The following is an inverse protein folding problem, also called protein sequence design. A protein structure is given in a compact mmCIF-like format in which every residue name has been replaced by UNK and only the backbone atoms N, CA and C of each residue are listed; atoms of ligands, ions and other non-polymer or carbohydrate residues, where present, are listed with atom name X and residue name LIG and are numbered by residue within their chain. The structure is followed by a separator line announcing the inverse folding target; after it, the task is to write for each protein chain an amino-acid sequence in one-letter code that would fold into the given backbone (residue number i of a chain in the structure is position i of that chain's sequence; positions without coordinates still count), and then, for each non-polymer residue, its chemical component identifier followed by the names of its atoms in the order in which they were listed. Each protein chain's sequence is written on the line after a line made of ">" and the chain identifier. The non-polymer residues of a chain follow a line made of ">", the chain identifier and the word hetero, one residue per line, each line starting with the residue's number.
data_IF_320385206022
#
_entry.id   IF_320385206022
#
_cell.length_a   1.000
_cell.length_b   1.000
_cell.length_c   1.000
_cell.angle_alpha   90.00
_cell.angle_beta   90.00
_cell.angle_gamma   90.00
#
_symmetry.space_group_name_H-M   'P 1'
#
loop_
_entity.id
_entity.type
_entity.pdbx_description
1 polymer ?
#
# COMPACT_ATOMS: atom_id res chain seq x y z
N UNK A 1 -7.45 12.17 25.12
CA UNK A 1 -6.94 12.62 24.25
C UNK A 1 -7.54 14.43 23.72
N UNK A 2 -8.31 15.16 24.24
CA UNK A 2 -8.70 15.87 24.15
C UNK A 2 -8.06 17.26 25.07
N UNK A 3 -7.73 16.72 26.46
CA UNK A 3 -6.82 17.46 27.31
C UNK A 3 -5.47 17.74 27.00
N UNK A 4 -5.00 16.90 26.05
CA UNK A 4 -3.71 17.00 25.65
C UNK A 4 -3.53 18.13 24.37
N UNK A 5 -4.84 17.62 23.35
CA UNK A 5 -4.95 18.40 22.29
C UNK A 5 -4.73 20.08 22.85
N UNK A 6 -5.69 20.48 23.98
CA UNK A 6 -5.74 21.94 24.12
C UNK A 6 -4.34 22.20 24.88
N UNK A 7 -4.08 21.49 25.93
CA UNK A 7 -2.60 21.96 26.74
C UNK A 7 -1.43 22.31 25.65
N UNK A 8 -1.53 21.24 24.19
CA UNK A 8 -0.09 21.71 23.20
C UNK A 8 -0.89 22.53 22.11
N UNK A 9 -1.95 22.95 22.21
CA UNK A 9 -2.79 23.95 21.10
C UNK A 9 -3.14 23.15 19.66
N UNK A 10 -2.51 21.73 19.50
CA UNK A 10 -2.74 20.94 18.37
C UNK A 10 -3.76 21.46 17.27
N UNK A 11 -2.89 22.32 16.30
CA UNK A 11 -4.30 22.20 15.30
C UNK A 11 -4.98 21.36 14.49
N UNK A 12 -6.01 21.37 14.37
CA UNK A 12 -6.57 19.99 13.53
C UNK A 12 -5.76 19.50 12.30
N UNK A 13 -5.18 20.57 11.50
CA UNK A 13 -4.13 20.59 10.40
C UNK A 13 -2.72 19.40 10.97
N UNK A 14 -2.47 19.65 12.08
CA UNK A 14 -1.63 18.47 12.59
C UNK A 14 -1.94 17.63 12.94
N UNK A 15 -3.20 17.32 13.52
CA UNK A 15 -4.02 15.51 13.42
C UNK A 15 -4.02 14.98 12.40
N UNK A 16 -3.23 13.61 12.34
CA UNK A 16 -3.55 12.78 11.22
C UNK A 16 -4.07 11.34 11.68
N UNK A 17 -5.00 10.68 10.97
CA UNK A 17 -5.01 9.45 11.32
C UNK A 17 -4.62 8.44 10.27
N UNK A 18 -3.82 7.44 10.78
CA UNK A 18 -2.63 6.82 9.87
C UNK A 18 -3.05 5.44 9.41
N UNK A 19 -3.87 4.64 8.60
CA UNK A 19 -3.69 3.11 8.37
C UNK A 19 -3.20 2.23 7.46
N UNK A 20 -2.58 1.63 7.90
CA UNK A 20 -2.16 0.60 6.18
C UNK A 20 -3.17 -1.20 6.22
N UNK A 21 -2.50 -1.24 4.41
CA UNK A 21 -3.62 -2.30 3.86
C UNK A 21 -2.54 -3.01 3.01
N UNK A 22 -2.52 -4.06 3.22
CA UNK A 22 -1.75 -5.10 2.61
C UNK A 22 -3.18 -5.05 1.42
N UNK A 23 -2.24 -5.67 0.06
CA UNK A 23 -2.99 -6.22 -1.07
C UNK A 23 -1.93 -7.20 -1.57
N UNK A 24 -2.70 -8.21 -2.22
CA UNK A 24 -2.37 -9.56 -2.79
C UNK A 24 -1.65 -9.38 -4.37
N UNK A 25 -0.56 -9.06 -4.58
CA UNK A 25 -0.51 -9.42 -6.29
C UNK A 25 -1.01 -10.79 -6.62
N UNK A 26 -1.31 -10.73 -7.62
CA UNK A 26 -1.32 -11.64 -8.64
C UNK A 26 -2.80 -12.02 -8.34
N UNK A 27 -3.80 -11.49 -7.43
CA UNK A 27 -5.07 -12.11 -6.67
C UNK A 27 -5.98 -11.31 -7.87
N UNK A 28 -5.88 -12.28 -9.40
CA UNK A 28 -7.01 -11.90 -9.75
C UNK A 28 -8.52 -11.95 -9.01
N UNK A 29 -9.78 -10.86 -9.09
CA UNK A 29 -11.31 -11.47 -8.91
C UNK A 29 -11.41 -12.70 -9.53
N UNK A 30 -12.48 -13.46 -8.74
CA UNK A 30 -12.93 -14.16 -9.11
C UNK A 30 -13.36 -14.51 -10.35
N UNK A 31 -13.11 -14.83 -11.37
CA UNK A 31 -13.43 -14.96 -13.03
C UNK A 31 -14.09 -16.49 -12.86
N UNK A 32 -15.20 -16.32 -13.35
CA UNK A 32 -16.28 -17.42 -13.85
C UNK A 32 -15.58 -17.71 -15.19
N UNK A 33 -15.57 -19.90 -15.40
CA UNK A 33 -14.93 -20.37 -16.26
C UNK A 33 -15.58 -21.65 -16.50
N UNK A 34 -16.28 -21.90 -18.12
CA UNK A 34 -17.02 -22.71 -18.75
C UNK A 34 -16.04 -23.62 -19.06
N UNK A 35 -15.97 -24.94 -18.64
CA UNK A 35 -15.14 -25.64 -19.13
C UNK A 35 -16.40 -27.35 -19.32
N UNK A 36 -15.68 -28.53 -20.41
CA UNK A 36 -16.35 -29.83 -19.94
C UNK A 36 -15.90 -29.74 -18.76
N UNK A 37 -16.88 -30.85 -18.07
CA UNK A 37 -16.72 -31.51 -16.79
C UNK A 37 -15.14 -32.65 -16.66
N UNK A 38 -15.03 -33.25 -17.80
CA UNK A 38 -14.01 -33.96 -18.06
C UNK A 38 -12.31 -32.74 -17.94
N UNK A 39 -12.91 -31.80 -18.34
CA UNK A 39 -11.68 -30.99 -18.49
C UNK A 39 -11.38 -29.96 -17.08
N UNK A 40 -12.47 -30.29 -16.05
CA UNK A 40 -12.37 -29.28 -14.89
C UNK A 40 -10.82 -30.08 -13.66
N UNK A 41 -10.21 -29.00 -13.95
CA UNK A 41 -9.12 -29.51 -12.97
C UNK A 41 -9.40 -27.81 -12.34
N UNK A 42 -9.12 -28.15 -10.33
CA UNK A 42 -9.44 -27.13 -9.50
C UNK A 42 -8.32 -25.93 -9.99
N UNK A 43 -8.59 -24.53 -9.61
CA UNK A 43 -7.84 -23.93 -10.14
C UNK A 43 -6.88 -23.86 -8.86
N UNK A 44 -5.69 -23.89 -8.79
CA UNK A 44 -4.82 -23.76 -7.35
C UNK A 44 -3.74 -22.70 -8.31
N UNK A 45 -3.83 -21.28 -7.29
CA UNK A 45 -3.35 -20.45 -7.67
C UNK A 45 -1.84 -21.37 -7.26
N UNK A 46 -0.48 -20.36 -7.92
CA UNK A 46 1.04 -20.74 -7.75
C UNK A 46 1.73 -20.97 -6.60
N UNK A 47 0.52 -20.88 -5.51
CA UNK A 47 1.20 -19.97 -4.29
C UNK A 47 2.04 -19.03 -3.84
N UNK A 48 3.20 -18.27 -4.92
CA UNK A 48 3.77 -17.23 -4.57
C UNK A 48 3.07 -15.77 -4.42
N UNK A 49 1.90 -15.79 -3.58
CA UNK A 49 1.67 -14.22 -3.15
C UNK A 49 2.41 -13.39 -2.44
N UNK A 50 2.78 -12.15 -3.02
CA UNK A 50 3.87 -10.96 -2.40
C UNK A 50 2.73 -10.00 -2.22
N UNK A 51 2.88 -9.44 -0.70
CA UNK A 51 2.00 -8.39 -0.48
C UNK A 51 2.72 -7.06 -0.79
N UNK A 52 1.50 -6.27 -1.46
CA UNK A 52 2.37 -4.60 -1.31
C UNK A 52 1.52 -3.90 0.11
N UNK A 53 2.27 -3.37 0.64
CA UNK A 53 1.94 -2.45 1.85
C UNK A 53 1.50 -1.11 1.34
N UNK A 54 0.03 -0.80 1.92
CA UNK A 54 -0.16 0.70 1.35
C UNK A 54 -0.37 1.39 2.29
N UNK A 55 -0.41 2.50 2.86
CA UNK A 55 -0.06 3.22 4.11
C UNK A 55 -0.89 4.83 3.85
N UNK A 56 -1.64 4.95 4.21
CA UNK A 56 -2.65 6.15 3.94
C UNK A 56 -2.68 7.30 5.11
N UNK A 57 -3.02 8.14 5.09
CA UNK A 57 -3.16 9.10 6.34
C UNK A 57 -3.77 10.26 5.89
N UNK A 58 -4.95 10.54 6.54
CA UNK A 58 -6.26 11.28 6.23
C UNK A 58 -6.28 12.77 7.69
N UNK A 59 -5.76 13.74 7.24
CA UNK A 59 -5.97 14.88 8.43
C UNK A 59 -7.25 15.27 9.22
N UNK A 60 -7.16 15.51 10.32
CA UNK A 60 -8.28 16.18 11.22
C UNK A 60 -9.12 17.40 10.17
N UNK A 61 -8.29 18.14 9.45
CA UNK A 61 -8.93 19.06 8.31
C UNK A 61 -9.72 18.33 7.14
N UNK A 62 -9.78 17.18 6.95
CA UNK A 62 -10.32 16.60 5.49
C UNK A 62 -8.81 16.70 4.41
N UNK A 63 -7.74 17.23 4.90
CA UNK A 63 -6.49 17.06 3.85
C UNK A 63 -6.14 15.51 3.91
N UNK A 64 -4.77 15.02 2.67
CA UNK A 64 -4.12 13.69 3.18
C UNK A 64 -2.86 13.53 2.48
N UNK A 65 -2.44 13.22 3.47
CA UNK A 65 -0.96 12.74 2.82
C UNK A 65 -1.01 12.11 1.43
N UNK A 66 0.29 11.72 0.96
CA UNK A 66 0.37 11.00 -0.24
C UNK A 66 0.53 10.12 0.02
N UNK A 67 -0.09 9.26 -0.47
CA UNK A 67 0.12 7.58 0.29
C UNK A 67 1.53 7.36 -0.07
N UNK A 68 1.51 6.00 1.03
CA UNK A 68 3.14 5.29 0.56
C UNK A 68 2.62 3.77 0.31
N UNK A 69 3.67 3.36 -0.70
CA UNK A 69 3.69 2.33 -1.13
C UNK A 69 4.90 1.37 -1.42
N UNK A 70 4.84 0.24 0.23
CA UNK A 70 5.92 -0.29 0.15
C UNK A 70 6.07 -1.78 -0.34
N UNK A 71 6.63 -1.82 -1.19
CA UNK A 71 6.90 -3.43 -2.13
C UNK A 71 7.74 -4.19 -1.36
N UNK A 72 7.57 -5.43 -1.18
CA UNK A 72 8.47 -6.45 -0.63
C UNK A 72 9.72 -6.64 -1.48
N UNK A 73 10.74 -6.21 -1.48
CA UNK A 73 12.06 -6.91 -2.47
C UNK A 73 13.43 -6.83 -1.56
N UNK A 74 14.26 -8.21 -2.60
CA UNK A 74 15.57 -8.34 -1.80
C UNK A 74 16.58 -7.17 -1.73
N UNK A 75 16.26 -6.34 -2.83
CA UNK A 75 17.20 -4.95 -3.69
C UNK A 75 16.31 -3.85 -2.74
N UNK A 76 17.60 -2.81 -2.70
CA UNK A 76 16.89 -1.62 -2.37
C UNK A 76 16.06 -0.46 -3.60
N UNK A 77 16.19 -1.23 -4.28
CA UNK A 77 15.50 -0.39 -5.42
C UNK A 77 13.69 -0.64 -5.85
N UNK A 78 13.34 0.18 -5.65
CA UNK A 78 11.88 0.00 -6.74
C UNK A 78 12.19 0.02 -8.36
N UNK A 79 11.59 -1.36 -8.62
CA UNK A 79 11.53 -1.57 -10.11
C UNK A 79 10.96 -0.83 -11.17
N UNK A 80 11.39 -0.52 -12.20
CA UNK A 80 10.88 0.39 -13.48
C UNK A 80 9.50 0.17 -13.59
N UNK A 81 9.18 -0.79 -13.92
CA UNK A 81 8.02 -1.90 -14.14
C UNK A 81 6.56 -1.85 -13.76
N UNK A 82 7.19 -1.62 -12.23
CA UNK A 82 6.22 -1.48 -11.30
C UNK A 82 5.65 0.06 -11.03
N UNK A 83 6.28 0.88 -11.43
CA UNK A 83 5.68 2.45 -11.13
C UNK A 83 5.46 2.33 -12.65
N UNK A 84 5.65 2.15 -14.05
CA UNK A 84 5.74 2.44 -15.23
C UNK A 84 4.14 3.20 -15.09
N UNK A 85 3.02 2.48 -14.94
CA UNK A 85 2.24 3.69 -15.42
C UNK A 85 1.79 4.84 -14.66
N UNK A 86 2.98 5.06 -13.48
CA UNK A 86 3.01 5.98 -12.53
C UNK A 86 2.84 7.28 -13.67
N UNK A 87 1.73 8.17 -13.79
CA UNK A 87 2.39 9.48 -14.48
C UNK A 87 3.11 10.43 -12.92
N UNK A 88 3.91 10.84 -12.77
CA UNK A 88 4.25 11.53 -11.84
C UNK A 88 3.56 13.11 -11.46
N UNK A 89 3.31 13.83 -12.66
CA UNK A 89 2.83 15.14 -12.89
C UNK A 89 1.32 15.15 -12.76
N UNK A 90 0.38 13.77 -12.74
CA UNK A 90 -0.65 13.83 -11.86
C UNK A 90 -1.18 13.33 -10.71
N UNK A 91 -0.34 12.13 -10.27
CA UNK A 91 0.23 10.86 -9.36
C UNK A 91 0.66 11.41 -8.44
N UNK A 92 0.51 11.59 -6.74
CA UNK A 92 0.90 12.25 -5.50
C UNK A 92 0.97 10.89 -4.77
N UNK A 93 2.06 10.30 -4.94
CA UNK A 93 2.61 8.48 -4.04
C UNK A 93 3.84 8.73 -3.86
N UNK A 94 4.44 8.13 -2.43
CA UNK A 94 5.42 7.84 -2.10
C UNK A 94 5.76 6.43 -2.52
N UNK A 95 7.03 6.02 -3.32
CA UNK A 95 7.14 4.30 -3.51
C UNK A 95 8.48 4.38 -2.95
N UNK A 96 8.70 3.03 -1.90
CA UNK A 96 9.73 2.46 -1.26
C UNK A 96 9.67 0.85 -1.48
N UNK A 97 10.62 -0.15 -0.88
CA UNK A 97 11.12 -1.18 -1.16
C UNK A 97 11.58 -1.48 0.49
N UNK A 98 11.19 -2.69 1.04
CA UNK A 98 11.78 -3.59 2.20
C UNK A 98 11.61 -4.74 2.18
N UNK A 99 12.97 -5.80 2.15
CA UNK A 99 12.74 -7.35 2.30
C UNK A 99 11.26 -7.91 2.97
N UNK A 100 10.75 -7.22 3.86
CA UNK A 100 9.76 -7.85 4.57
C UNK A 100 8.63 -7.23 4.08
N UNK A 101 8.42 -6.50 2.95
CA UNK A 101 7.32 -5.15 2.33
C UNK A 101 6.36 -4.77 3.55
N UNK A 102 7.18 -4.47 4.95
CA UNK A 102 6.82 -3.72 5.80
C UNK A 102 7.18 -2.24 5.99
N UNK A 103 6.70 -1.47 6.62
CA UNK A 103 7.31 -0.32 7.14
C UNK A 103 8.66 -0.75 7.96
N UNK A 104 9.74 0.23 8.02
CA UNK A 104 10.59 0.27 9.07
C UNK A 104 10.90 2.11 9.50
N UNK A 105 11.92 2.04 10.65
CA UNK A 105 11.94 3.13 11.12
C UNK A 105 12.50 3.99 10.12
N UNK A 106 13.36 3.88 9.25
CA UNK A 106 14.62 4.38 7.93
C UNK A 106 13.67 4.73 6.86
N UNK A 107 12.34 4.22 6.05
CA UNK A 107 11.01 4.19 5.96
C UNK A 107 10.27 5.42 6.10
N UNK A 108 10.12 5.76 7.59
CA UNK A 108 9.27 6.56 7.90
C UNK A 108 9.79 7.71 8.67
N UNK A 109 11.05 8.13 7.90
CA UNK A 109 11.73 9.46 8.04
C UNK A 109 11.89 10.26 6.97
N UNK A 110 11.65 9.49 5.69
CA UNK A 110 11.62 10.04 4.09
C UNK A 110 10.63 11.15 3.62
#
# INVERSE_FOLDING_TARGET
>A
LTKKVKEFNILPKNTYNIDKKGFIIRVIRKTKRVFDKALHKEPSHDGNREWVTVIGAICADGSHLPPAVIYPAASEKVQANWVHDINPDTHDLRFSVSPSGWTNDDLGVA
#
